data_IF_445873538014
#
_entry.id   IF_445873538014
#
_cell.length_a   1.000
_cell.length_b   1.000
_cell.length_c   1.000
_cell.angle_alpha   90.00
_cell.angle_beta   90.00
_cell.angle_gamma   90.00
#
_symmetry.space_group_name_H-M   'P 1'
#
loop_
_entity.id
_entity.type
_entity.pdbx_description
1 polymer ?
#
# COMPACT_ATOMS: atom_id res chain seq x y z
N UNK A 1 26.70 4.93 -1.01
CA UNK A 1 25.58 4.07 -2.09
C UNK A 1 26.11 4.95 -3.77
N UNK A 2 26.44 3.51 -4.64
CA UNK A 2 27.03 4.18 -6.02
C UNK A 2 25.55 5.30 -6.59
N UNK A 3 25.78 6.48 -7.30
CA UNK A 3 25.11 7.17 -8.38
C UNK A 3 24.02 6.47 -8.86
N UNK A 4 24.49 5.90 -9.72
CA UNK A 4 23.17 4.60 -10.07
C UNK A 4 22.08 4.03 -9.32
N UNK A 5 22.15 3.61 -8.10
CA UNK A 5 21.04 3.10 -7.54
C UNK A 5 20.49 4.28 -7.26
N UNK A 6 20.88 5.25 -6.66
CA UNK A 6 19.59 6.43 -6.23
C UNK A 6 18.86 7.25 -7.32
N UNK A 7 19.63 7.32 -8.72
CA UNK A 7 19.01 7.48 -9.47
C UNK A 7 17.29 6.44 -10.09
N UNK A 8 17.95 5.05 -10.07
CA UNK A 8 16.76 3.83 -9.92
C UNK A 8 15.84 4.08 -8.84
N UNK A 9 16.13 4.39 -7.84
CA UNK A 9 15.22 4.46 -6.36
C UNK A 9 14.01 5.77 -7.26
N UNK A 10 14.40 6.86 -7.00
CA UNK A 10 13.62 8.16 -7.62
C UNK A 10 13.02 7.88 -9.05
N UNK A 11 13.52 7.21 -10.07
CA UNK A 11 13.07 7.17 -11.14
C UNK A 11 11.35 6.54 -10.94
N UNK A 12 10.94 6.09 -10.61
CA UNK A 12 9.79 5.28 -10.09
C UNK A 12 8.69 6.24 -9.39
N UNK A 13 9.36 6.83 -8.61
CA UNK A 13 8.18 7.92 -7.59
C UNK A 13 8.17 9.56 -8.65
N UNK A 14 8.68 9.69 -9.67
CA UNK A 14 8.61 10.79 -10.34
C UNK A 14 8.09 10.63 -12.07
N UNK A 15 6.88 11.40 -12.58
CA UNK A 15 6.45 11.29 -13.84
C UNK A 15 7.83 11.53 -14.67
N UNK A 16 7.99 10.69 -15.85
CA UNK A 16 9.13 10.30 -16.81
C UNK A 16 9.73 12.26 -17.32
N UNK A 17 9.05 13.11 -17.57
CA UNK A 17 9.26 14.70 -17.69
C UNK A 17 10.19 14.85 -16.25
N UNK A 18 9.86 15.04 -14.91
CA UNK A 18 9.96 15.46 -14.27
C UNK A 18 11.40 14.88 -13.54
N UNK A 19 11.70 13.08 -13.78
CA UNK A 19 12.70 12.46 -13.59
C UNK A 19 13.85 12.76 -14.77
N UNK A 20 13.85 13.71 -16.06
CA UNK A 20 14.54 14.14 -16.69
C UNK A 20 14.88 15.52 -16.06
N UNK A 21 14.23 16.56 -15.81
CA UNK A 21 14.86 17.60 -15.01
C UNK A 21 15.47 17.19 -13.74
N UNK A 22 15.57 16.39 -12.98
CA UNK A 22 16.14 15.80 -11.66
C UNK A 22 16.95 15.05 -12.00
N UNK A 23 17.57 14.58 -13.50
CA UNK A 23 18.78 13.76 -14.22
C UNK A 23 19.46 15.09 -14.62
N UNK A 24 19.29 15.84 -14.80
CA UNK A 24 20.55 16.91 -14.98
C UNK A 24 20.80 17.80 -13.81
N UNK A 25 19.94 17.86 -12.59
CA UNK A 25 20.81 18.32 -11.87
C UNK A 25 21.66 17.40 -10.93
N UNK A 26 21.42 15.92 -10.75
CA UNK A 26 22.27 15.13 -10.27
C UNK A 26 23.16 15.00 -10.84
N UNK A 27 24.40 15.66 -10.88
CA UNK A 27 25.53 15.47 -11.76
C UNK A 27 26.84 14.93 -10.87
N UNK A 28 26.94 14.75 -9.59
CA UNK A 28 27.54 14.18 -8.39
C UNK A 28 27.15 13.33 -7.40
N UNK A 29 28.04 12.41 -6.91
CA UNK A 29 27.43 11.67 -5.73
C UNK A 29 27.29 12.14 -4.75
N UNK A 30 27.91 13.35 -4.51
CA UNK A 30 27.57 14.42 -3.28
C UNK A 30 26.02 15.00 -3.26
N UNK A 31 25.46 15.66 -4.75
CA UNK A 31 24.67 15.97 -4.96
C UNK A 31 23.03 14.54 -5.02
N UNK A 32 23.63 13.60 -5.30
CA UNK A 32 22.51 12.56 -5.18
C UNK A 32 22.39 11.68 -4.23
N UNK A 33 23.39 12.21 -2.98
CA UNK A 33 23.17 11.66 -1.67
C UNK A 33 22.22 12.47 -0.50
N UNK A 34 22.75 13.59 -1.55
CA UNK A 34 21.89 14.85 -0.23
C UNK A 34 20.08 14.88 -0.85
N UNK A 35 20.23 14.45 -2.28
CA UNK A 35 18.92 14.36 -3.05
C UNK A 35 18.29 13.47 -2.33
N UNK A 36 18.62 12.21 -2.28
CA UNK A 36 18.54 10.97 -1.52
C UNK A 36 17.94 11.51 -0.28
N UNK A 37 18.54 11.78 0.55
CA UNK A 37 18.62 11.67 1.78
C UNK A 37 17.28 13.03 2.29
N UNK A 38 17.33 13.98 1.78
CA UNK A 38 15.84 14.76 1.50
C UNK A 38 14.86 13.88 1.37
N UNK A 39 14.42 13.56 0.00
CA UNK A 39 13.58 12.58 -0.27
C UNK A 39 12.89 11.90 0.45
N UNK A 40 13.90 11.19 1.33
CA UNK A 40 13.79 9.83 2.37
C UNK A 40 12.90 10.63 3.60
N UNK A 41 13.52 11.64 3.58
CA UNK A 41 13.30 12.71 5.27
C UNK A 41 11.48 12.86 4.48
N UNK A 42 11.39 13.67 4.08
CA UNK A 42 10.15 13.82 3.60
C UNK A 42 9.40 12.83 3.03
N UNK A 43 9.79 11.88 2.61
CA UNK A 43 8.75 10.38 2.00
C UNK A 43 8.34 9.82 3.39
N UNK A 44 9.15 9.38 4.46
CA UNK A 44 8.97 9.06 5.22
C UNK A 44 8.11 9.72 6.86
N UNK A 45 8.46 11.41 6.83
CA UNK A 45 7.91 12.38 7.50
C UNK A 45 6.11 12.00 6.96
N UNK A 46 6.11 11.92 5.20
CA UNK A 46 4.30 12.12 4.99
C UNK A 46 4.22 10.65 5.08
N UNK A 47 4.56 9.81 4.75
CA UNK A 47 4.16 8.53 5.01
C UNK A 47 3.70 8.37 6.46
N UNK A 48 4.38 8.23 7.34
CA UNK A 48 4.00 8.72 8.71
C UNK A 48 3.04 9.19 8.92
N UNK A 49 2.85 10.43 8.59
CA UNK A 49 1.35 11.36 9.58
C UNK A 49 0.40 11.26 8.63
N UNK A 50 0.63 10.40 7.11
CA UNK A 50 -0.52 11.02 6.16
C UNK A 50 -1.34 9.53 6.12
N UNK A 51 -0.51 8.30 6.00
CA UNK A 51 -0.73 6.66 6.12
C UNK A 51 -0.62 6.32 7.81
N UNK A 52 0.28 6.04 8.21
CA UNK A 52 0.52 5.47 9.17
C UNK A 52 -0.50 6.17 10.20
N UNK A 53 -0.05 7.33 10.72
CA UNK A 53 -1.32 7.63 11.88
C UNK A 53 -2.50 7.47 11.78
N UNK A 54 -2.83 8.18 10.05
CA UNK A 54 -4.48 7.84 10.24
C UNK A 54 -5.10 6.65 10.36
N UNK A 55 -4.14 5.34 9.82
CA UNK A 55 -4.69 4.14 10.21
C UNK A 55 -4.31 3.51 11.50
N UNK A 56 -3.57 4.20 12.49
CA UNK A 56 -3.65 3.81 13.83
C UNK A 56 -4.70 4.44 14.13
N UNK A 57 -5.13 6.13 13.89
CA UNK A 57 -6.09 6.27 14.68
C UNK A 57 -7.85 5.77 14.48
N UNK A 58 -7.32 4.98 13.12
CA UNK A 58 -9.15 4.24 12.37
C UNK A 58 -8.60 2.87 13.27
N UNK A 59 -7.63 2.39 13.63
CA UNK A 59 -7.54 1.01 14.25
C UNK A 59 -7.58 1.29 15.63
N UNK A 60 -7.80 2.05 16.13
CA UNK A 60 -7.45 2.58 17.86
C UNK A 60 -8.85 3.17 18.02
N UNK A 61 -10.15 3.71 17.11
CA UNK A 61 -11.37 3.77 17.66
C UNK A 61 -12.07 2.51 17.23
N UNK A 62 -11.83 1.80 16.25
CA UNK A 62 -12.15 0.48 15.93
C UNK A 62 -11.83 -0.15 17.41
N UNK A 63 -11.12 -0.49 18.20
CA UNK A 63 -10.33 -1.22 19.07
C UNK A 63 -11.54 -0.64 20.61
N UNK A 64 -11.96 0.70 20.37
CA UNK A 64 -12.30 1.24 21.51
C UNK A 64 -13.74 0.74 21.27
N UNK A 65 -14.32 1.26 20.02
CA UNK A 65 -15.97 0.64 19.58
C UNK A 65 -15.68 -0.62 20.69
N UNK A 66 -14.75 -2.06 20.19
CA UNK A 66 -15.45 -2.86 20.33
C UNK A 66 -14.61 -3.88 22.23
N UNK A 67 -14.56 -2.07 22.81
CA UNK A 67 -14.19 -2.51 24.23
C UNK A 67 -12.98 -3.28 24.33
N UNK A 68 -11.69 -3.14 23.84
CA UNK A 68 -10.73 -4.05 23.51
C UNK A 68 -9.52 -2.72 24.29
N UNK A 69 -8.93 -3.44 25.78
CA UNK A 69 -8.28 -2.47 26.78
C UNK A 69 -6.52 -2.56 25.69
N UNK A 70 -5.88 -1.40 26.20
CA UNK A 70 -4.58 -2.18 25.74
C UNK A 70 -3.52 -3.50 26.92
N UNK A 71 -4.31 -3.75 27.86
CA UNK A 71 -3.68 -5.37 28.39
C UNK A 71 -4.13 -6.35 27.84
N UNK A 72 -5.23 -6.59 26.96
CA UNK A 72 -5.62 -7.44 25.78
C UNK A 72 -4.45 -7.65 25.03
N UNK A 73 -4.57 -6.31 24.44
CA UNK A 73 -3.23 -6.82 23.37
C UNK A 73 -1.92 -6.95 23.97
N UNK A 74 -1.55 -7.32 25.00
CA UNK A 74 -0.18 -7.76 25.27
C UNK A 74 -0.57 -9.35 26.12
N UNK A 75 -1.66 -9.18 25.99
CA UNK A 75 -2.05 -10.94 26.21
C UNK A 75 -1.72 -11.71 25.30
N UNK A 76 -1.13 -12.77 25.03
CA UNK A 76 -0.86 -13.49 23.84
C UNK A 76 -2.34 -14.79 24.20
N UNK A 77 -3.65 -14.54 22.91
CA UNK A 77 -4.53 -15.30 23.48
C UNK A 77 -3.62 -16.62 23.89
N UNK A 78 -4.25 -17.46 24.90
CA UNK A 78 -3.88 -18.94 24.97
C UNK A 78 -4.31 -19.96 23.99
N UNK A 79 -3.65 -21.13 23.60
CA UNK A 79 -4.00 -21.88 22.24
C UNK A 79 -5.27 -21.86 22.52
N UNK A 80 -6.25 -22.25 23.52
CA UNK A 80 -7.58 -22.68 23.02
C UNK A 80 -8.55 -21.41 23.04
N UNK A 81 -7.99 -20.11 23.16
CA UNK A 81 -8.99 -18.59 22.96
C UNK A 81 -8.30 -18.49 21.65
N UNK A 82 -7.55 -18.77 21.00
CA UNK A 82 -6.94 -18.30 19.73
C UNK A 82 -8.71 -18.91 18.80
N UNK A 83 -8.88 -17.48 18.51
CA UNK A 83 -9.52 -18.29 16.95
C UNK A 83 -9.10 -19.40 16.05
N UNK A 84 -9.61 -20.71 16.00
CA UNK A 84 -9.84 -21.46 15.33
C UNK A 84 -10.29 -21.04 13.90
N UNK A 85 -9.76 -20.74 12.79
CA UNK A 85 -10.36 -20.56 11.34
C UNK A 85 -10.47 -21.89 11.35
N UNK A 86 -11.31 -22.11 11.28
CA UNK A 86 -12.10 -23.37 10.48
C UNK A 86 -11.49 -22.76 8.77
N UNK A 87 -10.98 -23.92 8.22
CA UNK A 87 -10.57 -23.84 6.82
C UNK A 87 -12.33 -23.73 6.44
N UNK A 88 -12.11 -22.57 5.38
CA UNK A 88 -13.69 -22.30 4.67
C UNK A 88 -14.12 -23.42 3.44
N UNK A 89 -14.96 -24.26 3.74
CA UNK A 89 -15.15 -25.29 2.87
C UNK A 89 -15.41 -24.37 1.61
N UNK A 90 -14.02 -25.27 0.66
CA UNK A 90 -14.10 -24.66 -0.98
C UNK A 90 -14.58 -25.57 -2.05
N UNK A 91 -15.39 -24.75 -2.72
CA UNK A 91 -16.00 -25.72 -4.18
C UNK A 91 -14.40 -25.99 -5.17
N UNK A 92 -14.54 -26.81 -5.50
CA UNK A 92 -13.41 -27.37 -6.74
C UNK A 92 -14.36 -27.69 -8.01
N UNK A 93 -13.91 -26.95 -8.72
CA UNK A 93 -14.40 -27.02 -9.76
C UNK A 93 -13.59 -27.22 -11.10
N UNK A 94 -13.73 -27.61 -12.53
CA UNK A 94 -12.82 -27.48 -13.31
C UNK A 94 -11.95 -25.95 -13.88
N UNK A 95 -13.20 -25.36 -13.68
CA UNK A 95 -12.79 -23.92 -13.70
C UNK A 95 -11.80 -23.12 -12.90
N UNK A 96 -11.70 -23.50 -11.46
CA UNK A 96 -11.24 -23.18 -10.00
C UNK A 96 -11.64 -23.22 -9.23
N UNK A 97 -11.26 -22.34 -7.84
CA UNK A 97 -11.48 -22.95 -6.29
C UNK A 97 -12.37 -21.88 -6.21
N UNK A 98 -13.82 -22.25 -5.71
CA UNK A 98 -14.89 -21.25 -4.86
C UNK A 98 -15.02 -21.11 -3.44
N UNK A 99 -15.27 -20.23 -3.53
CA UNK A 99 -15.96 -20.23 -1.66
C UNK A 99 -17.58 -20.39 -1.64
N UNK A 100 -18.06 -20.64 -0.47
CA UNK A 100 -19.55 -21.43 -0.66
C UNK A 100 -20.48 -20.06 -1.19
N UNK A 101 -20.28 -18.97 -0.84
CA UNK A 101 -20.55 -18.02 -1.68
C UNK A 101 -21.03 -18.00 -3.51
N UNK A 102 -19.70 -18.65 -3.90
CA UNK A 102 -19.96 -19.13 -5.42
C UNK A 102 -18.81 -17.90 -6.21
N UNK A 103 -18.23 -17.20 -5.03
CA UNK A 103 -16.71 -16.27 -5.57
C UNK A 103 -15.63 -16.91 -5.69
N UNK A 104 -15.22 -16.66 -6.79
CA UNK A 104 -13.91 -17.06 -7.53
C UNK A 104 -12.48 -17.14 -6.45
N UNK A 105 -11.97 -17.92 -6.06
CA UNK A 105 -10.55 -17.76 -5.16
C UNK A 105 -9.66 -17.27 -5.85
N UNK A 106 -9.13 -16.35 -6.16
CA UNK A 106 -7.99 -16.31 -7.12
C UNK A 106 -6.89 -16.66 -6.38
N UNK A 107 -5.81 -17.52 -7.49
CA UNK A 107 -4.63 -17.56 -7.01
C UNK A 107 -3.98 -16.46 -7.06
N UNK A 108 -2.44 -16.90 -6.22
CA UNK A 108 -1.79 -15.57 -6.31
C UNK A 108 -1.04 -14.63 -7.84
N UNK A 109 -1.12 -15.20 -8.86
CA UNK A 109 -0.63 -14.87 -9.44
C UNK A 109 -1.46 -14.10 -10.62
N UNK A 110 -3.24 -14.91 -10.22
CA UNK A 110 -4.34 -13.90 -10.85
C UNK A 110 -4.46 -12.80 -10.06
N UNK A 111 -4.51 -13.08 -8.63
CA UNK A 111 -4.48 -11.40 -7.84
C UNK A 111 -3.45 -10.46 -8.07
N UNK A 112 -2.31 -10.78 -8.42
CA UNK A 112 -1.00 -9.76 -8.68
C UNK A 112 -1.05 -9.13 -10.09
N UNK A 113 -1.88 -10.09 -10.94
CA UNK A 113 -2.35 -9.93 -12.30
C UNK A 113 -3.51 -8.59 -12.41
N UNK A 114 -4.56 -8.76 -11.84
CA UNK A 114 -5.31 -7.32 -11.45
C UNK A 114 -4.72 -6.57 -10.45
N UNK A 115 -4.01 -6.71 -9.62
CA UNK A 115 -3.86 -5.88 -8.81
C UNK A 115 -2.93 -4.86 -9.62
N UNK A 116 -2.10 -5.12 -10.15
CA UNK A 116 -0.93 -4.33 -11.60
C UNK A 116 -1.82 -3.50 -12.38
N UNK A 117 -3.08 -4.23 -13.09
CA UNK A 117 -3.96 -4.12 -14.05
C UNK A 117 -4.63 -2.56 -13.06
N UNK A 118 -5.43 -2.68 -12.04
CA UNK A 118 -5.73 -1.73 -11.46
C UNK A 118 -4.75 -0.90 -11.04
N UNK A 119 -4.03 -1.12 -10.96
CA UNK A 119 -2.92 0.09 -10.55
C UNK A 119 -1.99 0.91 -11.44
N UNK A 120 -2.61 -0.11 -12.69
CA UNK A 120 -2.21 0.97 -14.20
C UNK A 120 -3.04 1.82 -14.46
N UNK A 121 -4.31 1.47 -13.93
CA UNK A 121 -5.83 2.09 -14.87
C UNK A 121 -5.81 3.28 -13.77
N UNK A 122 -5.90 3.29 -12.15
CA UNK A 122 -5.19 3.97 -11.04
C UNK A 122 -4.49 5.29 -11.31
N UNK A 123 -3.24 5.23 -11.79
CA UNK A 123 -1.83 5.80 -12.33
C UNK A 123 -2.33 6.49 -13.53
N UNK A 124 -3.09 6.17 -14.41
CA UNK A 124 -3.21 6.48 -15.89
C UNK A 124 -4.92 7.31 -15.51
N UNK A 125 -5.76 7.20 -14.78
CA UNK A 125 -6.65 8.23 -14.53
C UNK A 125 -6.34 9.61 -13.92
N UNK A 126 -5.13 9.20 -13.24
CA UNK A 126 -4.43 9.99 -11.78
C UNK A 126 -3.70 11.21 -12.52
N UNK A 127 -3.15 10.62 -13.56
CA UNK A 127 -2.24 11.38 -14.52
C UNK A 127 -3.11 12.29 -15.32
N UNK A 128 -4.72 11.55 -15.39
CA UNK A 128 -5.62 12.45 -16.76
C UNK A 128 -6.31 13.51 -16.21
N UNK A 129 -6.39 13.24 -14.83
CA UNK A 129 -7.65 14.20 -14.02
C UNK A 129 -6.98 14.96 -13.33
N UNK A 130 -5.28 14.61 -12.61
CA UNK A 130 -5.22 14.99 -11.75
C UNK A 130 -5.85 14.49 -10.33
N UNK A 131 -5.03 15.13 -9.35
CA UNK A 131 -5.62 14.95 -8.10
C UNK A 131 -7.36 15.01 -7.42
N UNK A 132 -8.24 15.13 -8.86
CA UNK A 132 -9.40 16.17 -7.98
C UNK A 132 -10.14 14.82 -7.56
N UNK A 133 -10.29 14.70 -6.03
CA UNK A 133 -10.98 14.19 -5.52
C UNK A 133 -12.29 14.80 -6.00
N UNK A 134 -12.87 13.40 -6.87
CA UNK A 134 -14.75 12.92 -7.13
C UNK A 134 -15.17 12.29 -5.80
N UNK A 135 -16.03 13.44 -5.14
CA UNK A 135 -16.50 13.02 -3.27
C UNK A 135 -17.81 12.70 -3.87
N UNK A 136 -18.38 11.55 -4.17
CA UNK A 136 -19.63 11.14 -4.21
C UNK A 136 -20.31 11.56 -3.06
N UNK A 137 -21.34 13.21 -3.69
CA UNK A 137 -22.67 13.24 -2.55
C UNK A 137 -22.84 12.40 -2.63
N UNK A 138 -23.42 11.66 -1.11
CA UNK A 138 -24.74 10.63 -0.95
C UNK A 138 -25.68 11.69 -0.60
N UNK A 139 -26.79 12.18 -1.36
CA UNK A 139 -27.90 12.54 -1.08
C UNK A 139 -29.10 11.53 -0.78
#
# INVERSE_FOLDING_TARGET
MPIPYVHLMIKSFFPKGKYKELKTIVKSKRIALTIAALFLEVFVSGFYNIIWQSRCKAVAEWEHTKGIKKQDLRKRPLAYQRIAYNRILTIQTEEGTFDLEKRKILKHNEQWSIALEKTKQYINQFIREGNRRVVKAFT
#
